data_IF_626446630352
#
_entry.id   IF_626446630352
#
_cell.length_a   1.000
_cell.length_b   1.000
_cell.length_c   1.000
_cell.angle_alpha   90.00
_cell.angle_beta   90.00
_cell.angle_gamma   90.00
#
_symmetry.space_group_name_H-M   'P 1'
#
loop_
_entity.id
_entity.type
_entity.pdbx_description
1 polymer ?
#
# COMPACT_ATOMS: atom_id res chain seq x y z
N UNK A 1 38.08 -26.36 -57.13
CA UNK A 1 36.81 -27.54 -56.94
C UNK A 1 37.79 -28.02 -56.00
N UNK A 2 37.22 -28.72 -54.84
CA UNK A 2 37.35 -29.27 -53.54
C UNK A 2 37.00 -28.75 -51.92
N UNK A 3 36.36 -29.77 -51.03
CA UNK A 3 35.12 -29.21 -50.79
C UNK A 3 36.10 -28.29 -49.28
N UNK A 4 35.21 -27.29 -48.71
CA UNK A 4 35.36 -26.72 -47.56
C UNK A 4 34.28 -27.20 -46.73
N UNK A 5 34.48 -27.21 -45.41
CA UNK A 5 34.13 -27.87 -44.44
C UNK A 5 32.78 -27.72 -44.01
N UNK A 6 31.82 -27.84 -42.92
CA UNK A 6 30.57 -28.03 -42.19
C UNK A 6 30.63 -27.02 -41.12
N UNK A 7 31.29 -26.14 -40.90
CA UNK A 7 32.12 -25.57 -39.97
C UNK A 7 31.16 -23.73 -40.12
N UNK A 8 31.18 -23.38 -41.46
CA UNK A 8 30.68 -22.19 -42.31
C UNK A 8 29.06 -22.04 -42.14
N UNK A 9 28.12 -23.20 -41.76
CA UNK A 9 26.69 -23.09 -41.94
C UNK A 9 25.72 -22.66 -40.77
N UNK A 10 26.56 -22.00 -39.63
CA UNK A 10 26.04 -21.92 -38.42
C UNK A 10 25.71 -20.23 -38.50
N UNK A 11 26.04 -19.14 -39.20
CA UNK A 11 26.15 -18.26 -39.37
C UNK A 11 25.65 -17.02 -40.06
N UNK A 12 24.80 -17.23 -40.90
CA UNK A 12 23.78 -16.36 -41.97
C UNK A 12 22.08 -16.69 -41.04
N UNK A 13 21.67 -16.79 -39.94
CA UNK A 13 20.55 -17.15 -39.32
C UNK A 13 20.55 -16.34 -38.31
N UNK A 14 20.71 -14.64 -38.32
CA UNK A 14 20.51 -14.19 -37.86
C UNK A 14 19.87 -12.68 -38.84
N UNK A 15 18.55 -12.33 -38.55
CA UNK A 15 17.72 -11.11 -38.61
C UNK A 15 16.07 -11.20 -38.37
N UNK A 16 15.80 -10.78 -37.96
CA UNK A 16 14.36 -10.37 -37.92
C UNK A 16 13.89 -11.28 -36.24
N UNK A 17 13.51 -10.97 -35.35
CA UNK A 17 12.31 -9.70 -35.10
C UNK A 17 12.45 -9.65 -33.81
N UNK A 18 12.18 -8.73 -32.94
CA UNK A 18 12.12 -8.13 -31.93
C UNK A 18 10.46 -8.21 -31.94
N UNK A 19 9.47 -8.27 -30.80
CA UNK A 19 9.54 -7.29 -29.49
C UNK A 19 9.03 -7.81 -28.09
N UNK A 20 9.95 -7.00 -27.25
CA UNK A 20 9.09 -7.14 -25.50
C UNK A 20 9.03 -8.49 -24.62
N UNK A 21 9.70 -7.69 -23.56
CA UNK A 21 9.52 -8.73 -22.27
C UNK A 21 8.24 -8.70 -21.80
N UNK A 22 7.30 -9.52 -22.04
CA UNK A 22 6.26 -9.79 -20.98
C UNK A 22 6.57 -10.44 -19.40
N UNK A 23 6.38 -9.98 -18.56
CA UNK A 23 6.50 -10.21 -17.44
C UNK A 23 5.16 -11.35 -17.39
N UNK A 24 5.47 -12.56 -17.14
CA UNK A 24 4.47 -13.24 -16.78
C UNK A 24 4.99 -14.64 -16.04
N UNK A 25 4.72 -15.31 -14.65
CA UNK A 25 5.28 -16.32 -14.26
C UNK A 25 5.35 -17.71 -14.97
N UNK A 26 6.02 -17.95 -14.90
CA UNK A 26 6.41 -19.54 -15.17
C UNK A 26 7.30 -20.26 -13.98
N UNK A 27 6.59 -21.43 -13.55
CA UNK A 27 7.83 -22.23 -13.23
C UNK A 27 8.44 -23.01 -13.75
N UNK A 28 9.74 -22.44 -12.99
CA UNK A 28 10.60 -23.36 -13.68
C UNK A 28 10.53 -24.88 -12.84
N UNK A 29 10.25 -25.76 -13.26
CA UNK A 29 11.00 -27.30 -13.25
C UNK A 29 12.36 -27.23 -13.06
N UNK A 30 12.96 -27.64 -11.56
CA UNK A 30 14.36 -27.84 -11.53
C UNK A 30 14.44 -29.27 -11.67
N UNK A 31 16.01 -29.90 -12.37
CA UNK A 31 15.84 -31.18 -12.21
C UNK A 31 16.68 -31.53 -10.98
N UNK A 32 16.06 -33.04 -10.49
CA UNK A 32 16.19 -33.87 -9.27
C UNK A 32 17.42 -34.39 -10.17
N UNK A 33 18.35 -34.33 -9.07
CA UNK A 33 19.47 -34.98 -8.16
C UNK A 33 20.44 -34.77 -7.57
N UNK A 34 20.85 -34.86 -5.57
CA UNK A 34 21.84 -35.34 -5.12
C UNK A 34 21.30 -34.98 -3.32
N UNK A 35 21.63 -36.82 -3.81
CA UNK A 35 20.97 -36.94 -2.10
C UNK A 35 22.31 -36.67 -1.43
N UNK A 36 21.69 -36.01 -0.17
CA UNK A 36 23.12 -35.88 1.02
C UNK A 36 21.65 -36.05 2.61
N UNK A 37 21.63 -36.91 3.25
CA UNK A 37 21.03 -36.88 4.41
C UNK A 37 21.39 -35.99 5.37
N UNK A 38 20.25 -35.57 6.15
CA UNK A 38 19.84 -35.39 8.22
C UNK A 38 18.37 -35.40 7.74
N UNK A 39 18.33 -36.22 8.32
CA UNK A 39 16.83 -36.49 8.91
C UNK A 39 16.78 -35.75 10.48
N UNK A 40 17.05 -34.37 10.05
CA UNK A 40 16.32 -33.41 11.51
C UNK A 40 14.77 -33.37 11.24
N UNK A 41 13.52 -33.52 11.95
CA UNK A 41 12.61 -33.54 12.08
C UNK A 41 12.20 -32.16 11.59
N UNK A 42 12.40 -31.31 10.62
CA UNK A 42 12.39 -30.15 10.16
C UNK A 42 10.47 -29.38 10.47
N UNK A 43 10.37 -29.48 11.41
CA UNK A 43 8.72 -29.12 11.76
C UNK A 43 8.83 -27.92 10.74
N UNK A 44 8.12 -27.83 9.25
CA UNK A 44 7.88 -26.42 8.37
C UNK A 44 7.37 -25.45 8.98
N UNK A 45 7.62 -24.79 9.57
CA UNK A 45 7.62 -23.32 10.04
C UNK A 45 6.27 -22.77 9.52
N UNK A 46 5.38 -22.96 9.89
CA UNK A 46 3.93 -22.36 9.30
C UNK A 46 4.03 -20.88 9.53
N UNK A 47 4.40 -19.94 8.69
CA UNK A 47 4.87 -18.21 8.71
C UNK A 47 3.44 -17.98 8.70
N UNK A 48 2.42 -18.67 7.80
CA UNK A 48 1.09 -17.71 8.11
C UNK A 48 0.73 -17.87 9.34
N UNK A 49 0.64 -18.78 10.22
CA UNK A 49 0.22 -18.90 11.33
C UNK A 49 0.78 -18.36 12.61
N UNK A 50 1.77 -17.63 12.18
CA UNK A 50 2.63 -16.64 13.19
C UNK A 50 1.70 -15.50 14.09
N UNK A 51 1.96 -15.48 15.10
CA UNK A 51 1.26 -14.45 15.90
C UNK A 51 0.73 -13.12 15.40
N UNK A 52 1.97 -12.80 14.73
CA UNK A 52 1.78 -10.67 14.02
C UNK A 52 0.77 -11.27 12.86
N UNK A 53 0.84 -12.48 12.21
CA UNK A 53 0.08 -12.68 10.54
C UNK A 53 -1.47 -12.40 10.94
N UNK A 54 -1.60 -13.43 12.33
CA UNK A 54 -2.78 -13.88 12.77
C UNK A 54 -3.70 -12.45 13.07
N UNK A 55 -2.97 -11.67 13.76
CA UNK A 55 -3.75 -10.35 13.97
C UNK A 55 -3.52 -9.64 12.87
N UNK A 56 -2.72 -9.66 11.83
CA UNK A 56 -2.96 -9.12 10.20
C UNK A 56 -4.38 -9.51 9.69
N UNK A 57 -5.10 -11.24 10.18
CA UNK A 57 -5.88 -11.37 9.51
C UNK A 57 -7.12 -10.80 10.48
N UNK A 58 -7.04 -10.58 11.47
CA UNK A 58 -8.25 -10.34 12.23
C UNK A 58 -8.04 -8.51 12.33
N UNK A 59 -7.57 -7.75 11.50
CA UNK A 59 -7.51 -6.49 10.85
C UNK A 59 -8.56 -6.48 9.94
N UNK A 60 -8.04 -7.78 8.72
CA UNK A 60 -8.68 -7.81 7.63
C UNK A 60 -10.06 -7.89 8.27
N UNK A 61 -10.68 -8.55 8.97
CA UNK A 61 -12.02 -9.45 9.42
C UNK A 61 -12.55 -8.07 9.85
N UNK A 62 -12.14 -7.20 10.94
CA UNK A 62 -12.31 -5.75 11.54
C UNK A 62 -12.96 -5.00 10.35
N UNK A 63 -11.68 -4.49 9.38
CA UNK A 63 -11.87 -3.53 8.96
C UNK A 63 -13.13 -4.30 7.55
N UNK A 64 -13.40 -5.26 7.13
CA UNK A 64 -14.78 -5.95 6.59
C UNK A 64 -15.86 -5.43 7.22
N UNK A 65 -15.57 -5.51 8.73
CA UNK A 65 -17.05 -5.55 9.12
C UNK A 65 -17.40 -3.75 9.73
N UNK A 66 -16.03 -3.14 9.48
CA UNK A 66 -16.51 -1.69 9.30
C UNK A 66 -17.06 -1.21 8.26
N UNK A 67 -16.36 -2.04 7.00
CA UNK A 67 -17.14 -1.68 5.67
C UNK A 67 -18.61 -1.82 5.71
N UNK A 68 -19.06 -3.18 6.03
CA UNK A 68 -20.11 -3.38 6.79
C UNK A 68 -21.24 -1.80 6.82
N UNK A 69 -20.75 -1.60 8.13
CA UNK A 69 -21.23 -1.06 8.55
C UNK A 69 -20.96 0.98 8.53
N UNK A 70 -20.25 0.83 7.53
CA UNK A 70 -19.75 2.52 7.18
C UNK A 70 -20.72 2.88 6.55
N UNK A 71 -22.18 2.41 6.09
CA UNK A 71 -23.15 3.45 5.17
C UNK A 71 -23.86 3.76 6.50
N UNK A 72 -23.95 3.05 7.27
CA UNK A 72 -25.66 3.21 8.23
C UNK A 72 -25.00 3.45 9.68
N UNK A 73 -23.90 2.71 10.00
CA UNK A 73 -23.71 2.97 11.73
C UNK A 73 -22.45 3.79 11.97
N UNK A 74 -22.43 4.73 11.56
CA UNK A 74 -20.88 5.46 11.70
C UNK A 74 -19.87 5.64 13.16
N UNK A 75 -20.71 5.78 14.18
CA UNK A 75 -20.39 4.98 15.64
C UNK A 75 -19.92 3.58 15.87
N UNK A 76 -20.13 2.37 15.17
CA UNK A 76 -19.48 1.26 15.06
C UNK A 76 -18.85 1.45 13.85
N UNK A 77 -18.70 1.82 12.90
CA UNK A 77 -18.13 2.11 12.01
C UNK A 77 -16.68 2.23 12.63
N UNK A 78 -16.60 3.83 12.86
CA UNK A 78 -15.32 4.34 13.63
C UNK A 78 -14.96 3.70 14.71
N UNK A 79 -15.23 3.03 15.61
CA UNK A 79 -14.95 2.24 16.65
C UNK A 79 -14.22 0.71 15.99
N UNK A 80 -14.93 0.23 14.98
CA UNK A 80 -14.33 -1.01 14.21
C UNK A 80 -13.09 -0.96 13.52
N UNK A 81 -13.03 0.44 12.86
CA UNK A 81 -11.82 1.56 12.15
C UNK A 81 -10.70 1.47 12.82
N UNK A 82 -10.92 2.27 13.76
CA UNK A 82 -10.06 2.58 14.70
C UNK A 82 -9.53 1.17 15.70
N UNK A 83 -10.23 0.22 16.26
CA UNK A 83 -9.64 -1.00 16.89
C UNK A 83 -8.47 -1.65 15.68
N UNK A 84 -9.17 -1.46 14.18
CA UNK A 84 -8.45 -2.43 12.95
C UNK A 84 -6.91 -1.60 13.06
N UNK A 85 -7.35 -0.16 12.92
CA UNK A 85 -5.44 0.88 12.78
C UNK A 85 -5.05 0.76 14.23
N UNK A 86 -5.68 0.46 15.24
CA UNK A 86 -5.01 -0.01 16.57
C UNK A 86 -4.12 -1.25 16.74
N UNK A 87 -4.80 -2.59 15.69
CA UNK A 87 -3.80 -3.68 15.73
C UNK A 87 -2.41 -4.04 14.86
N UNK A 88 -2.03 -2.57 14.03
CA UNK A 88 -1.29 -2.62 13.16
C UNK A 88 -0.38 -2.26 14.00
N UNK A 89 -0.21 -1.54 14.69
CA UNK A 89 1.19 -1.46 16.24
C UNK A 89 1.42 -2.52 16.68
N UNK A 90 -0.10 -3.32 17.23
CA UNK A 90 0.08 -4.42 17.80
C UNK A 90 1.06 -5.85 17.40
N UNK A 91 0.56 -5.84 16.25
CA UNK A 91 0.94 -7.11 15.34
C UNK A 91 2.90 -6.89 14.77
N UNK A 92 3.33 -5.68 14.43
CA UNK A 92 4.48 -5.22 14.32
C UNK A 92 5.45 -5.06 16.04
N UNK A 93 4.75 -4.90 16.65
CA UNK A 93 5.30 -5.21 17.76
C UNK A 93 5.38 -6.83 18.04
N UNK A 94 4.20 -7.53 18.02
CA UNK A 94 4.24 -9.02 18.47
C UNK A 94 5.23 -9.75 17.41
N UNK A 95 5.66 -8.88 15.88
CA UNK A 95 6.27 -9.74 15.36
C UNK A 95 8.22 -9.57 15.65
N UNK A 96 7.93 -8.44 16.56
CA UNK A 96 9.62 -8.10 17.08
C UNK A 96 9.68 -8.65 18.45
N UNK A 97 8.52 -8.95 19.26
CA UNK A 97 8.69 -9.32 20.35
C UNK A 97 8.78 -11.03 20.27
N UNK A 98 8.28 -11.79 19.80
CA UNK A 98 8.42 -13.27 19.37
C UNK A 98 9.39 -13.35 18.30
N UNK A 99 10.76 -12.54 17.53
CA UNK A 99 11.55 -12.91 16.58
C UNK A 99 10.35 -13.28 15.68
N UNK A 100 9.39 -13.29 14.69
CA UNK A 100 8.83 -13.62 14.03
C UNK A 100 8.10 -12.68 12.76
N UNK A 101 9.14 -11.74 12.20
CA UNK A 101 9.32 -10.54 11.27
C UNK A 101 9.53 -11.25 10.48
N UNK A 102 8.86 -11.16 9.33
CA UNK A 102 8.45 -12.00 7.84
C UNK A 102 8.27 -11.14 6.65
N UNK A 103 8.88 -11.27 5.35
CA UNK A 103 8.64 -10.78 4.18
C UNK A 103 7.26 -10.70 4.15
N UNK A 104 6.79 -11.83 4.18
CA UNK A 104 5.20 -11.74 4.12
C UNK A 104 4.09 -10.83 5.03
N UNK A 105 4.62 -11.01 6.33
CA UNK A 105 3.88 -10.21 7.49
C UNK A 105 4.42 -8.61 6.79
N UNK A 106 5.21 -8.43 6.66
CA UNK A 106 5.57 -6.98 6.36
C UNK A 106 4.65 -6.57 4.92
N UNK A 107 4.29 -7.35 4.02
CA UNK A 107 3.61 -6.85 2.78
C UNK A 107 2.29 -6.96 3.46
N UNK A 108 1.87 -8.15 4.13
CA UNK A 108 0.07 -8.27 4.60
C UNK A 108 -0.06 -7.18 5.12
N UNK A 109 0.66 -6.77 5.97
CA UNK A 109 0.67 -4.97 7.05
C UNK A 109 -0.16 -4.24 5.97
N UNK A 110 1.45 -3.77 5.05
CA UNK A 110 0.85 -2.52 4.44
C UNK A 110 -0.24 -2.88 3.58
N UNK A 111 -0.70 -3.83 2.63
CA UNK A 111 -1.83 -3.87 1.75
C UNK A 111 -2.74 -3.92 2.68
N UNK A 112 -3.10 -4.44 3.77
CA UNK A 112 -4.40 -4.52 4.56
C UNK A 112 -4.55 -2.97 5.31
N UNK A 113 -3.46 -1.80 5.41
CA UNK A 113 -3.04 -0.57 5.89
C UNK A 113 -3.91 0.15 4.51
N UNK A 114 -3.15 -0.11 3.20
CA UNK A 114 -3.51 0.72 2.13
C UNK A 114 -5.28 0.65 1.68
N UNK A 115 -5.57 -1.07 1.64
CA UNK A 115 -7.12 -1.05 1.35
C UNK A 115 -7.74 -0.70 2.26
N UNK A 116 -7.70 -0.43 3.73
CA UNK A 116 -8.46 -0.10 4.55
C UNK A 116 -8.45 1.43 4.29
N UNK A 117 -7.53 2.37 3.95
CA UNK A 117 -7.66 3.43 4.11
C UNK A 117 -8.25 4.21 2.08
N UNK A 118 -8.18 3.43 1.64
CA UNK A 118 -8.67 3.55 -0.04
C UNK A 118 -10.35 2.82 0.07
N UNK A 119 -10.49 2.34 1.00
CA UNK A 119 -12.15 1.62 0.77
C UNK A 119 -12.68 2.96 1.70
N UNK A 120 -12.19 3.54 2.77
CA UNK A 120 -12.61 4.92 3.23
C UNK A 120 -12.66 6.16 2.30
N UNK A 121 -11.70 6.09 1.77
CA UNK A 121 -11.54 7.40 0.50
C UNK A 121 -12.81 7.16 -0.43
N UNK A 122 -12.76 5.88 -1.13
CA UNK A 122 -13.88 5.54 -1.92
C UNK A 122 -14.98 6.03 -1.19
N UNK A 123 -15.76 5.56 0.10
CA UNK A 123 -16.54 5.97 0.29
C UNK A 123 -16.96 7.86 0.98
N UNK A 124 -15.72 8.56 0.84
CA UNK A 124 -15.54 9.68 1.13
C UNK A 124 -15.77 10.41 -0.38
N UNK A 125 -15.26 9.91 -1.24
CA UNK A 125 -15.44 10.13 -2.68
C UNK A 125 -16.96 10.47 -3.03
N UNK A 126 -17.73 9.21 -2.94
CA UNK A 126 -19.69 9.20 -3.02
C UNK A 126 -20.01 9.99 -1.99
N UNK A 127 -19.36 10.07 -0.77
CA UNK A 127 -20.40 11.18 0.10
C UNK A 127 -20.12 12.65 0.29
N UNK A 128 -19.27 13.07 -0.83
CA UNK A 128 -18.51 14.35 -0.81
C UNK A 128 -18.10 14.71 -2.24
N UNK A 129 -19.49 14.31 -3.67
CA UNK A 129 -18.76 13.70 -4.78
C UNK A 129 -18.18 15.36 -5.49
N UNK A 130 -18.14 16.68 -4.72
CA UNK A 130 -17.65 17.83 -5.33
C UNK A 130 -15.90 17.74 -4.95
N UNK A 131 -15.63 16.92 -4.09
CA UNK A 131 -14.09 16.82 -3.42
C UNK A 131 -14.18 15.26 -4.95
N UNK A 132 -14.54 14.58 -5.15
CA UNK A 132 -13.89 13.23 -5.43
C UNK A 132 -12.94 13.24 -6.26
N UNK A 133 -12.50 14.45 -6.94
CA UNK A 133 -11.24 14.42 -7.81
C UNK A 133 -10.20 13.89 -6.89
N UNK A 134 -10.15 15.25 -5.72
CA UNK A 134 -8.87 14.70 -4.63
C UNK A 134 -8.92 13.07 -3.78
N UNK A 135 -10.28 12.60 -3.31
CA UNK A 135 -9.74 11.78 -3.12
C UNK A 135 -9.44 10.74 -3.91
N UNK A 136 -9.65 10.48 -5.39
CA UNK A 136 -8.97 9.56 -6.03
C UNK A 136 -7.71 10.02 -5.83
N UNK A 137 -7.21 11.18 -5.96
CA UNK A 137 -5.84 11.31 -6.88
C UNK A 137 -4.94 10.95 -5.46
N UNK A 138 -5.67 11.55 -3.87
CA UNK A 138 -5.01 10.83 -2.78
C UNK A 138 -4.66 8.78 -2.82
N UNK A 139 -6.03 8.50 -3.30
CA UNK A 139 -5.92 6.84 -3.71
C UNK A 139 -4.69 6.71 -3.81
N UNK A 140 -4.90 6.96 -5.54
CA UNK A 140 -3.70 6.77 -6.24
C UNK A 140 -2.45 7.15 -5.95
N UNK A 141 -2.32 8.41 -5.14
CA UNK A 141 -1.32 8.70 -4.53
C UNK A 141 -0.59 7.61 -3.69
N UNK A 142 -1.18 7.62 -2.52
CA UNK A 142 -0.85 6.57 -1.93
C UNK A 142 -0.12 5.04 -1.99
N UNK A 143 -1.09 4.64 -3.01
CA UNK A 143 -0.97 3.49 -3.56
C UNK A 143 -0.20 3.30 -4.50
N UNK A 144 0.52 4.46 -5.55
CA UNK A 144 1.34 4.53 -6.38
C UNK A 144 2.65 4.23 -5.59
N UNK A 145 3.22 5.65 -4.39
CA UNK A 145 4.07 6.02 -3.39
C UNK A 145 4.27 4.67 -2.72
N UNK A 146 3.51 3.90 -2.02
CA UNK A 146 3.81 2.32 -1.25
C UNK A 146 4.25 1.56 -2.35
N UNK A 147 3.60 1.64 -3.72
CA UNK A 147 3.89 0.24 -4.04
C UNK A 147 4.89 0.26 -5.00
N UNK A 148 5.82 1.62 -5.46
CA UNK A 148 6.61 1.76 -5.84
C UNK A 148 8.14 1.77 -4.85
N UNK A 149 7.57 2.01 -3.84
CA UNK A 149 9.03 1.89 -2.75
C UNK A 149 9.17 0.33 -2.61
N UNK A 150 7.93 -0.28 -2.50
CA UNK A 150 7.70 -1.75 -2.02
C UNK A 150 8.62 -2.16 -2.69
N UNK A 151 8.10 -2.21 -3.97
CA UNK A 151 9.24 -2.77 -5.22
C UNK A 151 10.60 -2.38 -5.11
N UNK A 152 10.61 -1.16 -5.10
CA UNK A 152 12.02 -0.57 -4.99
C UNK A 152 13.22 -1.74 -3.97
N UNK A 153 12.71 -1.89 -2.76
CA UNK A 153 12.98 -2.18 -1.56
C UNK A 153 13.35 -3.54 -1.37
N UNK A 154 11.98 -4.41 -2.27
CA UNK A 154 12.53 -5.76 -2.67
C UNK A 154 13.55 -6.29 -3.54
N UNK A 155 13.65 -5.77 -4.46
CA UNK A 155 13.94 -5.64 -6.03
C UNK A 155 15.49 -5.42 -5.56
N UNK A 156 15.50 -4.25 -5.26
CA UNK A 156 17.04 -3.83 -4.36
C UNK A 156 18.13 -4.08 -3.81
N UNK A 157 16.95 -4.47 -2.51
CA UNK A 157 17.54 -4.94 -0.87
C UNK A 157 18.27 -6.42 -1.49
N UNK A 158 18.37 -7.17 -2.33
CA UNK A 158 19.53 -8.11 -2.57
C UNK A 158 20.53 -7.75 -2.72
N UNK A 159 20.80 -6.86 -3.69
CA UNK A 159 21.60 -6.05 -4.56
C UNK A 159 22.41 -4.86 -3.21
N UNK A 160 23.63 -5.58 -2.51
CA UNK A 160 24.41 -4.80 -1.75
C UNK A 160 25.17 -3.64 -2.48
N UNK A 161 24.19 -2.64 -3.00
CA UNK A 161 25.05 -1.48 -3.13
C UNK A 161 24.33 -0.53 -2.82
N UNK A 162 24.91 0.48 -2.06
CA UNK A 162 24.83 2.08 -1.96
C UNK A 162 24.36 2.54 -0.33
N UNK A 163 24.35 2.47 0.31
CA UNK A 163 24.40 2.76 1.64
C UNK A 163 25.25 4.31 1.56
N UNK A 164 25.35 4.97 0.28
CA UNK A 164 26.43 5.76 0.22
C UNK A 164 25.41 6.70 -0.99
N UNK A 165 25.02 8.04 -0.54
CA UNK A 165 24.38 9.24 -1.32
C UNK A 165 22.74 9.66 -1.28
N UNK A 166 22.65 9.17 -0.48
CA UNK A 166 20.91 10.02 -0.23
C UNK A 166 21.21 10.42 1.54
N UNK A 167 22.16 11.47 1.83
CA UNK A 167 22.24 11.66 2.82
C UNK A 167 22.68 13.41 2.74
N UNK A 168 21.91 14.20 2.53
CA UNK A 168 22.82 15.90 2.26
C UNK A 168 21.65 16.77 2.28
N UNK A 169 20.41 16.20 2.10
CA UNK A 169 19.39 17.21 2.14
C UNK A 169 17.69 16.64 2.53
N UNK A 170 17.89 16.28 4.11
CA UNK A 170 17.05 15.48 5.04
C UNK A 170 16.05 17.07 5.41
N UNK A 171 15.01 17.42 4.91
CA UNK A 171 14.50 18.09 6.38
C UNK A 171 14.14 17.19 7.20
N UNK A 172 14.49 18.14 8.71
CA UNK A 172 14.70 17.80 9.70
C UNK A 172 13.78 16.94 10.02
N UNK A 173 11.93 17.53 9.33
CA UNK A 173 10.93 17.18 10.22
C UNK A 173 10.63 15.39 8.78
N UNK A 174 11.38 15.16 7.79
CA UNK A 174 11.72 14.18 7.57
C UNK A 174 12.80 13.10 7.82
N UNK A 175 13.33 13.82 8.56
CA UNK A 175 14.25 12.50 9.36
C UNK A 175 14.13 12.16 10.71
N UNK A 176 12.81 12.96 11.10
CA UNK A 176 12.20 12.20 12.15
C UNK A 176 11.11 11.51 12.01
N UNK A 177 10.36 11.74 10.86
CA UNK A 177 9.19 10.64 10.33
C UNK A 177 10.03 9.31 10.12
N UNK A 178 11.21 9.20 9.46
CA UNK A 178 11.40 7.82 9.22
C UNK A 178 12.45 7.20 10.52
N UNK A 179 13.00 7.67 11.43
CA UNK A 179 13.71 7.53 12.15
C UNK A 179 12.93 7.30 13.47
N UNK A 180 12.20 7.95 14.01
CA UNK A 180 11.43 7.80 15.12
C UNK A 180 10.08 7.11 15.12
N UNK A 181 10.14 5.73 15.45
CA UNK A 181 9.02 5.00 15.47
C UNK A 181 7.88 5.62 16.10
N UNK A 182 7.77 5.95 17.26
CA UNK A 182 6.49 6.98 17.73
C UNK A 182 5.91 8.00 16.78
N UNK A 183 6.53 9.02 16.11
CA UNK A 183 6.41 10.00 15.33
C UNK A 183 5.73 9.91 13.92
N UNK A 184 6.12 8.46 13.10
CA UNK A 184 6.22 7.34 12.27
C UNK A 184 4.67 7.36 12.90
N UNK A 185 3.84 6.58 13.97
CA UNK A 185 2.56 6.19 14.78
C UNK A 185 2.15 7.34 14.81
N UNK A 186 2.07 8.21 15.42
CA UNK A 186 1.57 9.49 15.38
C UNK A 186 1.01 10.21 14.40
N UNK A 187 1.97 10.17 13.17
CA UNK A 187 1.69 10.68 11.74
C UNK A 187 0.57 10.04 11.17
N UNK A 188 0.96 8.53 11.20
CA UNK A 188 -0.32 7.47 10.67
C UNK A 188 -1.68 7.53 11.53
N UNK A 189 -1.43 7.55 12.70
CA UNK A 189 -2.85 7.73 13.67
C UNK A 189 -3.56 9.06 13.29
N UNK A 190 -2.89 10.01 13.48
CA UNK A 190 -3.46 11.60 13.05
C UNK A 190 -3.52 11.75 11.55
N UNK A 191 -3.37 10.64 10.69
CA UNK A 191 -3.58 10.83 8.98
C UNK A 191 -5.26 10.12 8.78
N UNK A 192 -5.21 8.97 9.47
CA UNK A 192 -6.22 7.56 9.96
C UNK A 192 -7.66 8.79 10.07
N UNK A 193 -7.26 9.44 11.86
CA UNK A 193 -7.76 10.36 12.71
C UNK A 193 -8.27 11.38 11.57
N UNK A 194 -8.01 11.95 10.35
CA UNK A 194 -8.17 12.85 9.74
C UNK A 194 -9.38 12.72 8.94
N UNK A 195 -9.33 11.48 8.54
CA UNK A 195 -10.56 10.72 7.21
C UNK A 195 -11.16 10.15 8.43
N UNK A 196 -11.27 9.59 9.01
CA UNK A 196 -12.71 9.30 9.86
C UNK A 196 -13.23 10.72 10.75
N UNK A 197 -12.11 11.44 11.01
CA UNK A 197 -13.35 13.00 11.00
C UNK A 197 -14.27 13.27 9.78
N UNK A 198 -13.54 13.46 8.42
CA UNK A 198 -13.93 13.68 7.14
C UNK A 198 -15.37 12.46 7.33
N UNK A 199 -15.24 11.70 7.47
CA UNK A 199 -16.02 10.21 7.60
C UNK A 199 -17.55 10.80 8.60
N UNK A 200 -16.79 10.88 9.58
CA UNK A 200 -18.21 11.49 10.76
C UNK A 200 -18.57 12.82 10.32
N UNK A 201 -18.34 13.93 9.66
CA UNK A 201 -18.68 14.77 9.07
C UNK A 201 -19.80 14.78 7.85
N UNK A 202 -19.44 13.62 7.11
CA UNK A 202 -20.53 13.21 6.20
C UNK A 202 -21.85 12.92 6.44
N UNK A 203 -21.80 12.66 8.33
CA UNK A 203 -23.26 12.16 8.94
C UNK A 203 -23.41 13.64 9.79
N UNK A 204 -22.58 14.40 9.80
CA UNK A 204 -23.28 15.52 10.78
C UNK A 204 -23.80 16.80 9.99
N UNK A 205 -23.28 16.60 8.73
CA UNK A 205 -24.10 18.05 7.60
C UNK A 205 -25.87 17.98 7.65
N UNK A 206 -26.05 18.98 7.76
CA UNK A 206 -27.89 19.05 7.35
C UNK A 206 -27.85 19.39 6.17
N UNK A 207 -27.25 19.83 5.12
CA UNK A 207 -27.07 20.28 3.94
C UNK A 207 -27.44 18.98 3.25
N UNK A 208 -28.74 18.73 2.88
CA UNK A 208 -29.11 17.81 1.82
C UNK A 208 -28.45 18.62 0.62
N UNK A 209 -27.31 17.16 -0.27
CA UNK A 209 -26.98 17.87 -1.47
C UNK A 209 -27.76 18.21 -2.38
N UNK A 210 -27.70 19.12 -3.08
CA UNK A 210 -28.35 19.94 -4.45
C UNK A 210 -29.21 18.72 -4.86
N UNK A 211 -28.68 17.65 -5.19
CA UNK A 211 -29.37 16.81 -5.87
C UNK A 211 -30.65 15.87 -5.15
N UNK A 212 -31.24 16.80 -3.56
CA UNK A 212 -32.64 16.19 -3.19
C UNK A 212 -33.33 17.22 -3.30
N UNK A 213 -32.70 18.39 -4.15
CA UNK A 213 -34.14 19.81 -4.77
C UNK A 213 -34.43 19.06 -5.98
N UNK A 214 -33.94 18.00 -6.39
CA UNK A 214 -34.93 17.04 -7.53
C UNK A 214 -35.68 16.32 -6.45
N UNK A 215 -36.57 15.69 -7.55
CA UNK A 215 -37.63 14.69 -7.18
C UNK A 215 -36.94 13.34 -7.46
N UNK A 216 -35.99 12.92 -6.10
CA UNK A 216 -35.52 11.48 -6.13
C UNK A 216 -36.30 10.50 -6.20
N UNK A 217 -36.27 9.78 -7.09
CA UNK A 217 -36.91 9.03 -7.97
C UNK A 217 -36.23 7.67 -6.28
N UNK A 218 -36.87 7.28 -5.07
CA UNK A 218 -36.47 6.73 -4.49
C UNK A 218 -36.32 5.28 -4.74
N UNK A 219 -36.79 4.54 -6.08
CA UNK A 219 -36.86 3.26 -6.75
C UNK A 219 -35.48 2.14 -5.97
N UNK A 220 -34.78 2.41 -5.64
CA UNK A 220 -33.97 1.91 -5.05
C UNK A 220 -33.79 2.03 -3.20
N UNK A 221 -33.53 1.75 -2.26
CA UNK A 221 -32.80 1.75 -1.05
C UNK A 221 -31.60 1.74 -1.20
N UNK A 222 -30.78 1.60 -2.30
CA UNK A 222 -29.17 1.31 -2.18
C UNK A 222 -28.66 2.97 -3.20
N UNK A 223 -30.06 3.58 -3.46
CA UNK A 223 -29.47 4.75 -4.33
C UNK A 223 -29.04 5.95 -3.49
N UNK A 224 -27.59 6.89 -4.67
CA UNK A 224 -27.00 7.68 -3.24
C UNK A 224 -27.87 8.54 -2.39
N UNK A 225 -29.30 8.85 -3.07
CA UNK A 225 -30.13 9.98 -2.77
C UNK A 225 -30.90 9.40 -1.41
N UNK A 226 -30.77 7.65 -1.33
CA UNK A 226 -31.51 7.06 -0.05
C UNK A 226 -30.24 6.66 0.68
N UNK A 227 -29.39 7.15 0.52
CA UNK A 227 -28.08 6.66 1.11
C UNK A 227 -28.02 7.90 2.05
N UNK A 228 -27.90 9.20 1.35
CA UNK A 228 -27.14 10.34 1.87
C UNK A 228 -28.39 10.72 3.18
N UNK A 229 -30.07 10.52 1.91
CA UNK A 229 -31.03 10.65 3.51
C UNK A 229 -30.75 9.72 4.69
N UNK A 230 -30.72 8.30 4.46
CA UNK A 230 -30.75 7.70 5.80
C UNK A 230 -29.01 8.03 6.61
N UNK A 231 -28.03 9.06 5.54
CA UNK A 231 -26.51 9.14 6.63
C UNK A 231 -27.11 10.82 7.80
N UNK A 232 -28.27 11.54 7.54
CA UNK A 232 -28.36 12.93 7.80
C UNK A 232 -28.39 12.58 9.67
N UNK A 233 -28.06 13.67 9.81
CA UNK A 233 -27.94 14.31 11.19
C UNK A 233 -27.87 12.95 12.52
N UNK A 234 -26.58 11.96 12.15
CA UNK A 234 -26.61 11.26 12.93
C UNK A 234 -25.74 11.32 14.41
N UNK A 235 -25.11 12.42 13.85
CA UNK A 235 -24.15 12.90 14.45
C UNK A 235 -23.64 14.32 14.98
N UNK A 236 -23.22 15.02 16.25
CA UNK A 236 -23.30 16.24 16.08
C UNK A 236 -21.61 16.69 15.77
N UNK A 237 -21.76 17.42 14.62
CA UNK A 237 -21.06 18.14 14.12
C UNK A 237 -19.82 19.03 14.61
N UNK A 238 -19.79 18.98 16.00
CA UNK A 238 -18.87 20.09 16.91
C UNK A 238 -17.37 19.04 16.90
N UNK A 239 -17.46 17.82 17.30
CA UNK A 239 -16.50 16.66 17.69
C UNK A 239 -15.90 16.68 16.10
N UNK A 240 -16.30 15.84 14.83
CA UNK A 240 -15.36 15.75 13.78
C UNK A 240 -15.11 17.07 13.33
N UNK A 241 -15.47 18.09 13.42
CA UNK A 241 -14.49 19.26 13.18
C UNK A 241 -13.61 19.76 13.75
N UNK A 242 -13.27 19.53 15.17
CA UNK A 242 -12.52 19.59 15.92
C UNK A 242 -11.83 18.25 15.41
N UNK A 243 -11.73 17.30 15.33
CA UNK A 243 -10.82 15.97 15.54
C UNK A 243 -10.48 16.57 14.11
N UNK A 244 -11.05 17.11 12.56
CA UNK A 244 -10.67 17.11 11.02
C UNK A 244 -9.59 18.15 11.41
N UNK A 245 -9.62 19.32 12.19
CA UNK A 245 -9.03 20.38 12.57
C UNK A 245 -7.89 20.19 12.97
N UNK A 246 -7.95 19.62 13.81
CA UNK A 246 -6.60 19.19 14.55
C UNK A 246 -5.69 18.41 13.83
N UNK A 247 -5.92 17.39 13.18
CA UNK A 247 -5.47 16.20 12.26
C UNK A 247 -4.70 16.91 10.95
N UNK A 248 -5.68 17.76 10.10
CA UNK A 248 -5.60 18.82 9.00
C UNK A 248 -3.93 18.62 8.57
N UNK A 249 -3.20 19.41 9.53
CA UNK A 249 -1.59 19.86 9.06
C UNK A 249 -0.49 18.22 9.07
N UNK A 250 -1.20 17.57 9.85
CA UNK A 250 -0.23 16.30 9.75
C UNK A 250 -0.93 15.04 8.06
N UNK A 251 -2.12 15.61 7.68
CA UNK A 251 -2.76 14.32 6.93
C UNK A 251 -1.74 15.34 5.50
N UNK A 252 -1.97 16.85 5.91
CA UNK A 252 -1.30 17.36 4.44
C UNK A 252 0.23 17.30 4.76
N UNK A 253 1.26 16.96 5.80
CA UNK A 253 2.31 16.72 6.03
C UNK A 253 3.05 15.21 5.18
N UNK A 254 1.54 14.22 5.29
CA UNK A 254 1.93 12.73 5.27
C UNK A 254 1.39 13.05 3.89
N UNK A 255 0.95 13.43 3.14
CA UNK A 255 0.76 13.45 1.25
C UNK A 255 1.77 14.24 0.74
N UNK A 256 2.36 15.18 1.35
CA UNK A 256 3.90 15.58 0.75
C UNK A 256 5.24 14.82 1.10
N UNK A 257 4.73 13.85 2.40
CA UNK A 257 5.90 12.43 2.19
C UNK A 257 5.90 11.76 1.00
N UNK A 258 4.21 11.16 0.99
CA UNK A 258 3.72 9.94 0.02
C UNK A 258 4.43 10.49 -1.54
N UNK A 259 4.57 11.66 -1.63
CA UNK A 259 4.54 12.53 -3.26
C UNK A 259 6.63 12.03 -3.15
N UNK A 260 7.17 12.61 -1.91
CA UNK A 260 8.76 12.30 -1.45
C UNK A 260 9.14 11.00 -2.01
N UNK A 261 8.08 9.92 -1.22
CA UNK A 261 8.39 8.87 -1.31
C UNK A 261 8.36 8.23 -3.06
N UNK A 262 7.46 8.48 -3.54
CA UNK A 262 6.94 8.20 -4.93
C UNK A 262 9.03 8.03 -5.34
N UNK A 263 9.14 9.67 -5.62
CA UNK A 263 10.35 10.93 -6.20
C UNK A 263 11.69 9.57 -6.17
N UNK A 264 11.72 9.05 -4.61
CA UNK A 264 12.52 8.74 -4.17
C UNK A 264 12.98 7.43 -4.95
N UNK A 265 12.14 6.47 -4.74
CA UNK A 265 11.44 4.95 -4.83
C UNK A 265 12.10 5.03 -6.18
N UNK A 266 11.02 5.48 -7.20
CA UNK A 266 11.33 5.56 -8.55
C UNK A 266 12.90 6.29 -8.73
N UNK A 267 13.52 6.80 -8.62
CA UNK A 267 15.24 7.65 -8.75
C UNK A 267 15.71 6.08 -8.50
N UNK A 268 15.91 5.34 -7.33
CA UNK A 268 16.35 4.68 -6.68
C UNK A 268 16.52 2.91 -7.95
N UNK A 269 15.13 3.00 -8.06
CA UNK A 269 15.17 1.75 -9.32
C UNK A 269 15.96 2.42 -10.25
N UNK A 270 15.71 3.43 -11.07
CA UNK A 270 16.12 4.22 -12.08
C UNK A 270 17.53 3.88 -11.52
N UNK A 271 18.36 4.18 -11.19
CA UNK A 271 20.18 3.71 -10.45
C UNK A 271 20.25 2.33 -10.53
N UNK A 272 19.36 1.55 -9.96
CA UNK A 272 19.15 0.23 -9.93
C UNK A 272 19.43 -0.90 -11.66
N UNK A 273 18.64 -0.32 -12.40
CA UNK A 273 18.50 -0.57 -13.81
C UNK A 273 19.50 0.30 -14.43
N UNK A 274 20.49 1.12 -14.49
CA UNK A 274 21.45 2.11 -14.70
C UNK A 274 22.44 0.49 -14.54
N UNK A 275 22.86 0.48 -13.19
CA UNK A 275 24.17 -0.34 -12.22
C UNK A 275 23.72 -1.80 -12.94
N UNK A 276 22.98 -2.42 -13.15
CA UNK A 276 22.57 -3.52 -14.17
C UNK A 276 22.44 -3.59 -15.43
N UNK A 277 22.77 -3.08 -16.13
CA UNK A 277 22.92 -2.39 -17.64
C UNK A 277 24.14 -2.51 -17.60
N UNK A 278 25.19 -1.60 -17.03
CA UNK A 278 26.72 -1.30 -17.03
C UNK A 278 27.39 -2.75 -17.01
N UNK A 279 26.72 -3.39 -15.19
CA UNK A 279 27.09 -4.85 -15.22
C UNK A 279 26.99 -5.83 -16.22
N UNK A 280 25.81 -6.05 -17.61
CA UNK A 280 26.06 -6.75 -18.52
C UNK A 280 26.57 -6.00 -19.63
N UNK A 281 27.15 -5.20 -19.66
CA UNK A 281 28.26 -4.14 -21.06
C UNK A 281 29.14 -4.93 -20.55
N UNK A 282 29.55 -5.08 -19.70
CA UNK A 282 31.50 -5.46 -19.09
C UNK A 282 31.19 -6.94 -19.10
N UNK A 283 30.51 -7.61 -18.52
CA UNK A 283 30.53 -8.78 -18.52
C UNK A 283 30.44 -9.29 -20.41
N UNK A 284 29.74 -8.45 -21.25
CA UNK A 284 30.34 -9.05 -22.78
C UNK A 284 31.37 -8.08 -23.36
N UNK A 285 32.36 -8.06 -22.80
CA UNK A 285 33.64 -7.29 -22.82
C UNK A 285 35.57 -8.56 -22.43
N UNK A 286 34.59 -9.44 -21.82
CA UNK A 286 35.60 -10.63 -21.20
C UNK A 286 35.18 -11.93 -22.08
#
# INVERSE_FOLDING_TARGET
MGPRTRSQKAAAELEATDPSPAVNGTLQDSPKNSASVTADGDVEENVFLFAPNLIGYARVVLTMASLYYMPLHPRTCSLLYSVSCLLDALDGYAARYYNQSTTFGAVLDMVTDRCTTACLLVFLSSAWPRWAIIFQSLIALDMASHYMHMYATLSMGGSSQSHKKVEASRSWILYQYYHSRTVLFICCALNELFFIGLYLLSFSSPTLSPSLLQPVSTASPWSAGALEMARANKIDSFWPWVITGISAPVMALKQFINVVQLVKASKWLVEGDIASRKAMRNGKKN
#
